data_IF_124643874366
#
_entry.id   IF_124643874366
#
_cell.length_a   1.000
_cell.length_b   1.000
_cell.length_c   1.000
_cell.angle_alpha   90.00
_cell.angle_beta   90.00
_cell.angle_gamma   90.00
#
_symmetry.space_group_name_H-M   'P 1'
#
loop_
_entity.id
_entity.type
_entity.pdbx_description
1 polymer ?
#
# COMPACT_ATOMS: atom_id res chain seq x y z
N UNK A 1 -3.87 3.08 7.14
CA UNK A 1 -4.45 4.04 7.56
C UNK A 1 -6.14 3.52 6.65
N UNK A 2 -7.75 3.72 7.13
CA UNK A 2 -8.35 3.42 6.56
C UNK A 2 -8.57 5.10 5.92
N UNK A 3 -9.24 5.31 4.46
CA UNK A 3 -9.57 6.27 3.71
C UNK A 3 -10.51 7.28 4.96
N UNK A 4 -11.65 6.72 5.70
CA UNK A 4 -12.23 7.42 5.96
C UNK A 4 -11.63 8.19 7.38
N UNK A 5 -10.56 7.82 7.72
CA UNK A 5 -9.65 8.42 8.73
C UNK A 5 -8.78 9.45 8.75
N UNK A 6 -8.11 9.16 7.06
CA UNK A 6 -7.63 10.62 6.75
C UNK A 6 -8.54 11.76 6.52
N UNK A 7 -9.76 11.51 5.94
CA UNK A 7 -10.74 12.48 6.18
C UNK A 7 -11.51 12.88 7.65
N UNK A 8 -11.38 12.36 8.44
CA UNK A 8 -11.97 12.49 9.51
C UNK A 8 -10.73 13.82 10.45
N UNK A 9 -9.54 13.01 10.42
CA UNK A 9 -8.39 13.43 11.26
C UNK A 9 -7.73 14.89 10.75
N UNK A 10 -7.45 14.82 9.45
CA UNK A 10 -7.41 16.17 9.22
C UNK A 10 -8.41 17.38 9.09
N UNK A 11 -9.29 17.19 9.34
CA UNK A 11 -10.02 18.06 10.09
C UNK A 11 -10.37 18.36 11.67
N UNK A 12 -9.58 17.17 11.82
CA UNK A 12 -9.54 17.73 13.62
C UNK A 12 -8.21 17.83 13.94
N UNK A 13 -7.29 17.95 13.67
CA UNK A 13 -5.65 17.80 13.71
C UNK A 13 -5.21 18.95 13.27
N UNK A 14 -4.43 19.46 13.35
CA UNK A 14 -3.24 20.53 12.48
C UNK A 14 -2.59 19.70 11.96
N UNK A 15 -2.15 20.46 10.52
CA UNK A 15 -0.69 19.67 9.65
C UNK A 15 0.34 19.05 10.74
N UNK A 16 1.10 20.04 11.72
CA UNK A 16 1.66 19.34 12.99
C UNK A 16 1.57 18.21 13.42
N UNK A 17 0.51 18.15 13.95
CA UNK A 17 -0.43 16.92 14.95
C UNK A 17 -0.39 15.99 14.19
N UNK A 18 -1.18 15.96 12.82
CA UNK A 18 -1.20 15.29 11.97
C UNK A 18 0.04 14.72 11.92
N UNK A 19 1.28 15.29 11.66
CA UNK A 19 2.49 15.34 10.70
C UNK A 19 3.64 14.13 12.11
N UNK A 20 3.10 14.79 13.50
CA UNK A 20 3.76 13.37 14.59
C UNK A 20 2.78 12.21 14.70
N UNK A 21 1.76 12.12 14.43
CA UNK A 21 1.07 10.71 14.22
C UNK A 21 1.91 10.17 12.90
N UNK A 22 1.54 10.84 11.64
CA UNK A 22 2.22 10.28 10.57
C UNK A 22 3.44 9.42 10.70
N UNK A 23 4.57 10.45 11.00
CA UNK A 23 6.01 9.61 11.93
C UNK A 23 5.49 8.95 13.02
N UNK A 24 4.90 8.42 13.52
CA UNK A 24 4.41 7.55 14.47
C UNK A 24 4.61 6.41 13.99
N UNK A 25 3.23 6.45 13.16
CA UNK A 25 3.11 5.27 12.27
C UNK A 25 3.93 4.83 11.44
N UNK A 26 4.76 5.54 10.76
CA UNK A 26 5.72 5.58 9.69
C UNK A 26 7.47 4.18 10.54
N UNK A 27 7.36 5.01 11.69
CA UNK A 27 8.20 4.00 12.75
C UNK A 27 7.91 2.65 13.01
N UNK A 28 6.40 3.36 13.80
CA UNK A 28 5.98 1.89 14.13
C UNK A 28 6.06 0.51 13.07
N UNK A 29 5.33 1.43 11.76
CA UNK A 29 6.01 0.28 10.41
C UNK A 29 6.99 -0.12 10.23
N UNK A 30 8.14 0.88 10.02
CA UNK A 30 9.39 -0.13 10.16
C UNK A 30 10.39 -1.05 11.14
N UNK A 31 9.91 -0.66 12.42
CA UNK A 31 9.75 -1.55 13.48
C UNK A 31 9.25 -2.58 13.13
N UNK A 32 7.88 -2.51 13.30
CA UNK A 32 7.11 -4.05 13.06
C UNK A 32 7.90 -5.03 11.82
N UNK A 33 7.56 -4.33 11.03
CA UNK A 33 8.35 -5.15 9.54
C UNK A 33 9.65 -5.65 9.76
N UNK A 34 10.37 -4.92 10.44
CA UNK A 34 11.89 -5.32 10.68
C UNK A 34 12.18 -6.34 11.32
N UNK A 35 10.66 -6.48 12.40
CA UNK A 35 11.06 -7.83 13.62
C UNK A 35 9.74 -8.38 13.40
N UNK A 36 8.74 -8.12 12.97
CA UNK A 36 7.78 -9.78 12.58
C UNK A 36 7.31 -9.76 11.38
N UNK A 37 7.27 -9.03 10.20
CA UNK A 37 7.03 -9.58 8.89
C UNK A 37 7.44 -10.60 8.81
N UNK A 38 8.47 -11.53 9.06
CA UNK A 38 8.97 -13.32 8.76
C UNK A 38 8.38 -13.79 9.14
N UNK A 39 8.28 -13.72 10.41
CA UNK A 39 7.08 -14.45 11.52
C UNK A 39 5.53 -14.39 10.00
N UNK A 40 4.75 -13.41 9.94
CA UNK A 40 3.57 -13.11 9.09
C UNK A 40 4.12 -13.96 7.82
N UNK A 41 4.61 -13.80 7.30
CA UNK A 41 4.74 -14.64 5.45
C UNK A 41 5.25 -16.22 6.28
N UNK A 42 5.70 -16.43 7.30
CA UNK A 42 6.03 -17.58 7.33
C UNK A 42 4.93 -18.51 7.55
N UNK A 43 4.06 -17.98 8.64
CA UNK A 43 2.70 -18.60 8.96
C UNK A 43 2.10 -18.74 7.31
N UNK A 44 1.99 -17.73 6.22
CA UNK A 44 1.31 -17.75 5.30
C UNK A 44 1.65 -19.01 4.62
N UNK A 45 3.09 -19.34 4.40
CA UNK A 45 3.57 -20.50 4.07
C UNK A 45 3.63 -21.89 4.17
N UNK A 46 3.54 -21.50 5.65
CA UNK A 46 3.79 -23.02 5.76
C UNK A 46 2.89 -23.36 6.71
N UNK A 47 1.55 -22.62 7.26
CA UNK A 47 0.48 -23.19 7.91
C UNK A 47 -0.66 -23.68 7.15
N UNK A 48 -1.30 -25.30 6.89
CA UNK A 48 -1.86 -25.84 6.08
C UNK A 48 -3.14 -26.52 7.79
N UNK A 49 -4.07 -26.52 7.35
CA UNK A 49 -5.62 -26.19 8.18
C UNK A 49 -5.64 -28.00 8.20
N UNK A 50 -5.56 -28.57 9.18
CA UNK A 50 -5.54 -29.91 9.19
C UNK A 50 -4.52 -30.87 9.06
N UNK A 51 -3.48 -30.35 8.88
CA UNK A 51 -2.32 -31.28 8.76
C UNK A 51 -1.65 -31.30 9.79
N UNK A 52 -1.04 -32.51 10.21
CA UNK A 52 -0.27 -32.91 11.38
C UNK A 52 0.86 -32.06 11.83
N UNK A 53 1.55 -31.11 11.11
CA UNK A 53 2.29 -30.11 11.54
C UNK A 53 1.54 -28.90 12.34
N UNK A 54 0.23 -28.73 11.78
CA UNK A 54 -0.52 -27.12 12.22
C UNK A 54 -0.31 -26.96 13.43
N UNK A 55 -0.18 -28.09 13.90
CA UNK A 55 -0.24 -27.19 16.31
C UNK A 55 1.83 -26.42 15.94
N UNK A 56 2.56 -27.54 15.42
CA UNK A 56 4.00 -27.30 15.25
C UNK A 56 3.96 -25.43 14.75
N UNK A 57 3.55 -25.50 13.42
CA UNK A 57 3.57 -24.18 12.86
C UNK A 57 3.00 -23.17 14.12
N UNK A 58 1.62 -23.38 14.61
CA UNK A 58 1.16 -22.44 15.67
C UNK A 58 1.98 -22.27 17.10
N UNK A 59 2.54 -23.27 16.96
CA UNK A 59 3.90 -23.15 18.36
C UNK A 59 4.97 -22.11 18.16
N UNK A 60 6.13 -22.75 16.45
CA UNK A 60 7.05 -22.21 16.04
C UNK A 60 6.59 -20.34 15.97
N UNK A 61 5.65 -20.19 15.59
CA UNK A 61 4.78 -18.69 15.15
C UNK A 61 4.69 -18.12 16.20
N UNK A 62 4.20 -18.24 17.85
CA UNK A 62 4.24 -18.11 18.93
C UNK A 62 5.59 -17.39 19.84
N UNK A 63 6.59 -18.80 19.33
CA UNK A 63 7.83 -18.15 19.93
C UNK A 63 8.76 -17.57 19.14
N UNK A 64 8.62 -17.62 17.71
CA UNK A 64 8.87 -16.55 16.88
C UNK A 64 8.63 -14.89 17.39
N UNK A 65 7.10 -14.87 17.40
CA UNK A 65 6.79 -13.66 18.03
C UNK A 65 7.50 -13.17 18.99
N UNK A 66 7.53 -14.11 20.44
CA UNK A 66 8.26 -13.26 22.12
C UNK A 66 9.83 -13.42 21.16
N UNK A 67 10.33 -14.21 20.35
CA UNK A 67 11.91 -13.85 20.37
C UNK A 67 11.88 -12.73 19.40
N UNK A 68 10.98 -12.30 18.63
CA UNK A 68 10.86 -11.00 17.49
C UNK A 68 10.63 -9.81 18.20
N UNK A 69 10.03 -10.26 19.32
CA UNK A 69 9.75 -9.06 20.51
C UNK A 69 10.67 -8.30 21.45
N UNK A 70 11.76 -9.27 21.36
CA UNK A 70 13.46 -8.37 22.13
C UNK A 70 14.20 -7.68 21.20
N UNK A 71 14.18 -7.71 19.59
CA UNK A 71 14.87 -6.67 18.89
C UNK A 71 13.53 -5.52 18.56
N UNK A 72 12.26 -5.66 18.79
CA UNK A 72 11.81 -5.38 19.06
C UNK A 72 11.69 -3.57 20.45
N UNK A 73 12.15 -4.43 20.97
CA UNK A 73 12.05 -3.28 22.83
C UNK A 73 13.48 -3.11 22.42
N UNK A 74 14.00 -3.61 21.89
CA UNK A 74 15.87 -2.98 22.11
C UNK A 74 15.56 -1.99 20.75
N UNK A 75 14.91 -1.46 19.44
CA UNK A 75 14.84 -0.75 18.63
C UNK A 75 13.96 0.37 19.44
N UNK A 76 12.72 0.02 20.11
CA UNK A 76 12.77 1.28 21.10
C UNK A 76 12.98 1.66 22.28
N UNK A 77 13.67 0.94 22.88
CA UNK A 77 15.48 1.23 23.98
C UNK A 77 16.38 2.46 23.44
N UNK A 78 16.57 1.99 21.54
CA UNK A 78 17.65 2.79 21.16
C UNK A 78 16.97 3.96 20.68
N UNK A 79 15.74 4.01 19.88
CA UNK A 79 15.22 5.42 19.77
C UNK A 79 15.02 6.34 21.03
N UNK A 80 14.39 5.80 21.77
CA UNK A 80 14.60 6.08 23.42
C UNK A 80 15.55 7.41 23.77
N UNK A 81 17.01 6.51 23.83
CA UNK A 81 17.83 7.12 24.56
C UNK A 81 18.86 7.85 22.85
N UNK A 82 18.18 7.85 21.87
CA UNK A 82 19.19 8.59 20.96
C UNK A 82 18.26 9.79 20.06
N UNK A 83 17.20 9.71 20.74
CA UNK A 83 16.26 10.93 20.02
C UNK A 83 16.17 12.01 21.00
N UNK A 84 16.45 13.32 20.70
CA UNK A 84 16.47 14.49 22.00
C UNK A 84 14.92 14.91 22.53
N UNK A 85 14.81 15.00 23.71
CA UNK A 85 14.17 14.47 25.43
C UNK A 85 12.63 15.20 24.98
N UNK A 86 12.55 15.95 24.09
CA UNK A 86 10.94 17.04 24.58
C UNK A 86 9.92 16.29 23.59
N UNK A 87 9.50 16.61 22.90
CA UNK A 87 8.14 15.90 22.05
C UNK A 87 8.47 14.79 21.87
N UNK A 88 9.44 13.66 20.78
CA UNK A 88 9.99 12.66 20.50
C UNK A 88 9.98 11.71 21.35
N UNK A 89 9.53 11.78 23.15
CA UNK A 89 9.46 11.10 24.23
C UNK A 89 8.15 10.30 24.55
N UNK A 90 7.31 11.10 24.65
CA UNK A 90 6.37 11.18 24.76
C UNK A 90 5.33 10.20 23.38
N UNK A 91 5.85 10.18 22.09
CA UNK A 91 5.30 9.67 20.62
C UNK A 91 6.19 8.48 21.22
N UNK A 92 7.23 7.97 21.22
CA UNK A 92 7.70 6.69 21.76
C UNK A 92 7.37 6.09 22.40
N UNK A 93 6.81 6.24 23.78
CA UNK A 93 6.28 5.66 24.79
C UNK A 93 4.64 4.77 24.52
N UNK A 94 3.68 6.40 23.74
CA UNK A 94 2.96 5.67 22.99
C UNK A 94 2.72 4.95 21.64
N UNK A 95 3.68 5.25 20.92
CA UNK A 95 3.71 3.90 20.16
C UNK A 95 4.65 2.65 20.08
N UNK A 96 5.40 2.52 20.95
CA UNK A 96 5.82 1.65 21.58
C UNK A 96 4.45 0.45 21.25
N UNK A 97 3.87 0.54 22.57
CA UNK A 97 2.73 -0.80 22.51
C UNK A 97 2.06 -1.16 21.23
N UNK A 98 2.18 -0.21 20.30
CA UNK A 98 1.47 -0.26 18.52
C UNK A 98 2.20 -1.13 18.31
N UNK A 99 3.24 -0.97 18.40
CA UNK A 99 4.01 -2.48 17.34
C UNK A 99 4.16 -3.62 17.73
N UNK A 100 3.62 -3.84 19.25
CA UNK A 100 3.47 -5.43 19.52
C UNK A 100 2.07 -5.28 19.36
N UNK A 101 0.89 -4.44 19.37
CA UNK A 101 -0.40 -4.84 19.21
C UNK A 101 -0.43 -5.05 17.91
N UNK A 102 -0.12 -4.13 16.79
CA UNK A 102 -0.42 -4.43 15.31
C UNK A 102 0.17 -5.62 15.14
N UNK A 103 1.57 -5.98 15.12
CA UNK A 103 2.66 -6.96 15.16
C UNK A 103 1.32 -8.82 15.28
N UNK A 104 0.58 -8.22 16.59
CA UNK A 104 -0.16 -9.41 16.60
C UNK A 104 -0.96 -9.64 16.23
N UNK A 105 -2.01 -8.11 16.13
CA UNK A 105 -3.49 -7.95 14.85
C UNK A 105 -2.67 -8.83 13.89
N UNK A 106 -1.64 -7.94 13.13
CA UNK A 106 -1.55 -8.97 11.76
C UNK A 106 -1.78 -10.66 11.95
N UNK A 107 -0.66 -11.10 12.86
CA UNK A 107 -0.68 -12.19 12.85
C UNK A 107 -1.80 -13.05 12.71
N UNK A 108 -2.82 -12.91 13.72
CA UNK A 108 -4.07 -13.09 13.73
C UNK A 108 -4.83 -12.82 12.15
N UNK A 109 -4.79 -11.82 11.87
CA UNK A 109 -5.38 -11.84 10.50
C UNK A 109 -4.87 -12.67 9.45
N UNK A 110 -3.44 -13.15 9.23
CA UNK A 110 -2.92 -13.51 8.54
C UNK A 110 -3.31 -15.47 9.06
N UNK A 111 -3.76 -15.68 9.97
CA UNK A 111 -4.22 -17.27 10.55
C UNK A 111 -5.63 -17.51 9.92
N UNK A 112 -6.38 -16.08 10.49
CA UNK A 112 -7.69 -16.06 9.72
C UNK A 112 -7.48 -16.49 8.16
N UNK A 113 -7.09 -16.02 7.85
CA UNK A 113 -6.76 -15.80 5.96
C UNK A 113 -6.29 -17.19 5.18
N UNK A 114 -5.34 -17.74 6.55
CA UNK A 114 -5.04 -18.96 6.35
C UNK A 114 -6.28 -20.49 6.24
N UNK A 115 -7.21 -20.34 7.42
CA UNK A 115 -7.85 -21.12 7.28
C UNK A 115 -9.24 -20.71 6.18
N UNK A 116 -8.97 -20.03 5.72
CA UNK A 116 -10.18 -19.41 4.58
C UNK A 116 -11.43 -18.75 5.00
N UNK A 117 -11.03 -18.12 6.72
CA UNK A 117 -12.42 -17.76 6.97
C UNK A 117 -12.61 -16.28 6.79
N UNK A 118 -12.98 -16.02 5.47
CA UNK A 118 -12.99 -14.70 4.38
C UNK A 118 -14.15 -14.15 5.56
N UNK A 119 -15.18 -14.39 6.24
CA UNK A 119 -15.96 -13.28 6.79
C UNK A 119 -15.44 -12.97 8.04
N UNK A 120 -14.69 -14.09 8.63
CA UNK A 120 -14.07 -13.40 10.16
C UNK A 120 -13.15 -12.26 9.58
N UNK A 121 -12.08 -12.68 8.90
CA UNK A 121 -10.72 -11.85 8.36
C UNK A 121 -11.52 -10.46 8.04
N UNK A 122 -12.45 -10.28 7.69
CA UNK A 122 -13.42 -9.19 7.18
C UNK A 122 -14.04 -8.16 8.54
N UNK A 123 -14.66 -8.99 9.11
CA UNK A 123 -14.98 -8.16 10.64
C UNK A 123 -13.69 -8.51 11.46
N UNK A 124 -12.62 -8.95 11.61
CA UNK A 124 -11.80 -8.60 12.37
C UNK A 124 -11.52 -7.35 11.93
N UNK A 125 -11.12 -7.08 10.68
CA UNK A 125 -10.31 -5.76 10.09
C UNK A 125 -11.53 -4.43 10.08
N UNK A 126 -12.89 -4.52 9.82
CA UNK A 126 -13.65 -3.85 9.94
C UNK A 126 -13.59 -3.26 11.45
N UNK A 127 -13.88 -4.09 12.65
CA UNK A 127 -14.25 -3.75 13.65
C UNK A 127 -12.90 -2.92 14.43
N UNK A 128 -11.46 -3.79 14.11
CA UNK A 128 -10.44 -2.54 14.36
C UNK A 128 -10.39 -0.94 13.67
N UNK A 129 -11.10 -0.96 12.57
CA UNK A 129 -10.53 0.11 11.91
C UNK A 129 -11.98 1.11 12.53
N UNK A 130 -13.11 0.68 12.29
CA UNK A 130 -14.25 1.66 13.00
C UNK A 130 -13.87 1.88 14.96
N UNK A 131 -13.16 0.44 15.44
CA UNK A 131 -13.00 1.24 17.16
C UNK A 131 -11.98 1.93 16.77
N UNK A 132 -10.23 1.80 15.83
CA UNK A 132 -9.45 2.51 16.18
C UNK A 132 -10.49 4.28 15.59
N UNK A 133 -11.01 4.76 14.93
CA UNK A 133 -11.59 6.00 14.43
C UNK A 133 -12.51 6.14 15.54
N UNK A 134 -13.34 5.60 15.93
CA UNK A 134 -13.50 5.61 17.40
C UNK A 134 -13.01 6.53 18.64
N UNK A 135 -12.46 5.93 18.87
CA UNK A 135 -11.40 5.98 20.08
C UNK A 135 -10.31 6.89 19.61
N UNK A 136 -9.97 7.15 18.42
CA UNK A 136 -9.08 8.26 17.93
C UNK A 136 -9.81 9.28 18.23
N UNK A 137 -10.60 9.75 17.74
CA UNK A 137 -11.95 11.00 17.72
C UNK A 137 -12.47 10.91 19.24
N UNK A 138 -12.53 10.41 19.94
CA UNK A 138 -12.67 10.34 21.42
C UNK A 138 -11.79 10.97 22.34
N UNK A 139 -10.41 10.57 21.99
CA UNK A 139 -8.88 10.79 22.57
C UNK A 139 -8.71 11.98 22.29
N UNK A 140 -9.34 12.38 20.94
CA UNK A 140 -9.13 13.74 20.54
C UNK A 140 -9.81 15.14 21.39
N UNK A 141 -11.09 14.59 21.27
CA UNK A 141 -12.23 15.64 22.52
C UNK A 141 -11.88 15.30 23.96
N UNK A 142 -11.16 14.60 24.22
CA UNK A 142 -9.79 14.40 25.70
C UNK A 142 -8.41 15.37 25.48
N UNK A 143 -8.40 16.23 24.57
CA UNK A 143 -7.43 16.93 24.74
C UNK A 143 -5.72 16.26 24.50
N UNK A 144 -6.09 15.17 23.82
CA UNK A 144 -4.87 14.11 23.56
C UNK A 144 -4.23 14.61 21.94
N UNK A 145 -4.69 15.18 21.03
CA UNK A 145 -4.60 15.90 19.87
C UNK A 145 -3.57 14.80 19.34
N UNK A 146 -1.90 15.19 19.14
CA UNK A 146 -1.52 14.17 17.71
C UNK A 146 -1.05 13.07 18.72
N UNK A 147 -1.44 12.57 19.60
CA UNK A 147 -1.26 11.14 20.46
C UNK A 147 -2.64 9.89 19.78
N UNK A 148 -3.60 10.88 20.05
CA UNK A 148 -5.29 10.21 20.24
C UNK A 148 -5.53 9.43 18.51
N UNK A 149 -4.68 9.52 17.17
CA UNK A 149 -4.82 8.79 16.41
C UNK A 149 -4.01 7.25 16.74
N UNK A 150 -3.00 7.81 17.31
CA UNK A 150 -2.01 6.75 17.85
C UNK A 150 -2.91 5.92 18.77
N UNK A 151 -3.52 6.03 19.73
CA UNK A 151 -3.99 5.23 20.91
C UNK A 151 -4.97 5.01 20.45
N UNK A 152 -5.89 5.79 19.37
CA UNK A 152 -7.32 4.61 19.26
C UNK A 152 -6.91 3.60 17.88
N UNK A 153 -5.40 3.22 17.47
CA UNK A 153 -5.04 2.39 16.75
C UNK A 153 -4.43 1.70 17.65
N UNK A 154 -4.15 2.13 18.59
CA UNK A 154 -3.95 0.85 19.84
C UNK A 154 -4.73 -0.05 20.41
N UNK A 155 -6.02 1.22 20.86
CA UNK A 155 -7.41 0.36 20.97
C UNK A 155 -8.27 -1.01 19.97
N UNK A 156 -8.09 -0.22 18.73
CA UNK A 156 -8.37 -0.79 17.50
C UNK A 156 -8.11 -2.14 17.45
N UNK A 157 -6.70 -2.45 17.27
CA UNK A 157 -5.87 -3.26 17.05
C UNK A 157 -6.10 -4.27 18.44
N UNK A 158 -6.12 -3.83 19.62
CA UNK A 158 -6.51 -4.88 20.93
C UNK A 158 -8.00 -5.48 20.61
N UNK A 159 -8.56 -4.25 20.50
CA UNK A 159 -10.26 -4.82 20.25
C UNK A 159 -10.26 -5.64 19.23
N UNK A 160 -9.37 -5.72 17.90
CA UNK A 160 -9.81 -6.43 16.86
C UNK A 160 -9.17 -8.15 17.32
N UNK A 161 -8.15 -7.71 18.15
CA UNK A 161 -7.31 -9.09 18.47
C UNK A 161 -7.97 -9.96 19.42
N UNK A 162 -9.31 -9.16 19.94
CA UNK A 162 -10.06 -9.85 21.04
C UNK A 162 -11.24 -10.37 20.12
N UNK A 163 -11.47 -10.11 19.21
CA UNK A 163 -12.65 -10.50 17.96
C UNK A 163 -11.91 -12.09 17.34
N UNK A 164 -10.62 -11.53 17.25
CA UNK A 164 -10.08 -13.02 16.59
C UNK A 164 -10.22 -13.97 17.29
N UNK A 165 -10.31 -13.82 18.76
CA UNK A 165 -10.50 -14.43 20.07
C UNK A 165 -9.25 -15.56 19.96
N UNK A 166 -8.85 -15.91 21.11
CA UNK A 166 -8.08 -16.82 21.68
C UNK A 166 -7.92 -18.24 20.88
N UNK A 167 -9.00 -18.78 20.66
CA UNK A 167 -9.89 -19.96 19.79
C UNK A 167 -8.60 -20.47 18.79
N UNK A 168 -8.17 -19.25 17.76
CA UNK A 168 -7.25 -19.23 16.60
C UNK A 168 -6.03 -20.13 17.09
N UNK A 169 -5.55 -19.81 17.97
CA UNK A 169 -4.02 -20.61 18.76
C UNK A 169 -4.81 -22.06 19.09
N UNK A 170 -5.48 -22.65 19.51
CA UNK A 170 -5.75 -23.65 20.29
C UNK A 170 -5.42 -25.14 19.21
N UNK A 171 -4.25 -25.87 20.03
CA UNK A 171 -3.46 -26.85 19.46
C UNK A 171 -2.57 -26.30 19.41
N UNK A 172 -1.30 -25.09 19.71
CA UNK A 172 -0.54 -24.67 19.34
C UNK A 172 0.48 -25.97 20.61
N UNK A 173 1.27 -26.17 20.06
CA UNK A 173 2.41 -27.02 20.33
C UNK A 173 3.84 -26.68 20.48
N UNK A 174 4.42 -26.72 21.75
CA UNK A 174 5.65 -26.29 21.79
C UNK A 174 6.78 -27.32 21.87
N UNK A 175 6.23 -28.60 21.01
CA UNK A 175 7.68 -29.38 21.38
C UNK A 175 8.64 -29.29 20.90
N UNK A 176 9.90 -30.26 20.99
CA UNK A 176 11.29 -30.30 20.66
C UNK A 176 11.94 -29.65 19.34
N UNK A 177 10.84 -29.28 18.10
CA UNK A 177 11.25 -29.19 17.10
C UNK A 177 10.86 -27.61 16.52
N UNK A 178 10.52 -26.98 17.74
CA UNK A 178 10.21 -25.04 17.30
C UNK A 178 11.55 -24.78 16.87
N UNK A 179 12.70 -25.49 17.28
CA UNK A 179 13.60 -24.75 16.76
C UNK A 179 13.94 -25.05 15.37
N UNK A 180 14.14 -26.19 14.77
CA UNK A 180 14.03 -26.56 13.29
C UNK A 180 13.00 -25.75 12.56
N UNK A 181 11.62 -25.57 12.79
CA UNK A 181 10.82 -24.99 12.33
C UNK A 181 10.96 -23.78 12.08
N UNK A 182 11.76 -23.02 13.50
CA UNK A 182 12.30 -21.43 13.03
C UNK A 182 12.79 -20.99 12.11
N UNK A 183 14.03 -22.55 11.96
CA UNK A 183 15.11 -22.27 11.01
C UNK A 183 14.37 -22.47 9.36
N UNK A 184 13.46 -22.96 9.37
CA UNK A 184 12.47 -23.01 8.24
C UNK A 184 11.84 -21.44 8.20
N UNK A 185 11.47 -21.26 8.86
CA UNK A 185 10.64 -19.61 9.22
C UNK A 185 11.71 -18.55 8.92
N UNK A 186 12.79 -18.47 8.87
CA UNK A 186 14.09 -17.69 9.08
C UNK A 186 14.86 -17.52 7.63
N UNK A 187 14.92 -18.92 7.29
CA UNK A 187 15.23 -19.10 6.18
C UNK A 187 14.16 -18.51 4.58
N UNK A 188 13.27 -18.57 5.09
CA UNK A 188 11.93 -18.01 4.32
C UNK A 188 12.00 -16.74 3.84
N UNK A 189 11.39 -16.37 5.99
CA UNK A 189 10.21 -15.17 6.24
C UNK A 189 11.59 -13.62 6.28
N UNK A 190 12.65 -14.03 6.44
CA UNK A 190 14.03 -12.91 6.35
C UNK A 190 14.08 -12.18 5.26
N UNK A 191 14.42 -12.95 3.48
CA UNK A 191 14.90 -12.48 3.34
C UNK A 191 13.37 -11.58 2.27
N UNK A 192 12.15 -12.45 2.58
CA UNK A 192 10.92 -11.53 2.54
C UNK A 192 10.70 -9.97 3.12
N UNK A 193 10.74 -9.88 4.23
CA UNK A 193 11.12 -8.95 5.31
C UNK A 193 12.09 -8.24 4.79
N UNK A 194 12.89 -8.19 4.40
CA UNK A 194 14.25 -7.33 3.78
C UNK A 194 13.20 -6.26 2.25
N UNK A 195 12.84 -7.10 1.57
CA UNK A 195 11.96 -6.86 0.66
C UNK A 195 11.26 -5.52 1.05
N UNK A 196 10.29 -6.15 2.15
CA UNK A 196 9.29 -5.06 2.67
C UNK A 196 9.49 -3.74 3.33
N UNK A 197 10.91 -4.16 3.87
CA UNK A 197 11.61 -2.94 4.48
C UNK A 197 12.00 -2.20 3.42
N UNK A 198 12.61 -2.71 2.35
CA UNK A 198 13.16 -1.95 1.16
C UNK A 198 11.62 -0.83 0.30
N UNK A 199 10.71 -1.93 0.59
CA UNK A 199 9.45 -1.08 0.26
C UNK A 199 8.71 -0.23 0.79
N UNK A 200 8.97 -0.01 1.96
CA UNK A 200 8.64 0.69 3.03
C UNK A 200 9.28 1.61 3.35
N UNK A 201 10.69 1.49 2.79
CA UNK A 201 11.88 2.74 2.84
C UNK A 201 11.30 3.85 1.86
N UNK A 202 10.84 3.66 -0.01
CA UNK A 202 10.43 4.11 -1.04
C UNK A 202 9.25 4.84 -0.55
N UNK A 203 7.82 4.47 0.59
CA UNK A 203 6.85 5.20 0.49
C UNK A 203 7.00 5.55 1.48
N UNK A 204 8.17 5.86 2.77
CA UNK A 204 7.51 6.40 4.10
C UNK A 204 8.89 7.06 4.52
N UNK A 205 10.03 6.99 3.91
CA UNK A 205 11.10 7.56 4.40
C UNK A 205 11.37 9.15 4.32
N UNK A 206 10.32 9.70 3.03
CA UNK A 206 9.78 10.84 2.93
C UNK A 206 9.47 11.22 4.21
N UNK A 207 9.14 11.27 4.68
CA UNK A 207 7.97 11.78 6.07
C UNK A 207 9.07 11.83 7.44
N UNK A 208 9.79 10.68 7.14
CA UNK A 208 11.19 11.16 7.99
C UNK A 208 11.84 12.12 7.70
N UNK A 209 12.45 12.11 6.57
CA UNK A 209 13.73 13.17 6.39
C UNK A 209 12.46 14.55 6.09
N UNK A 210 11.69 15.13 5.65
CA UNK A 210 10.72 15.75 5.51
C UNK A 210 10.88 16.66 7.14
N UNK A 211 10.12 15.69 8.16
CA UNK A 211 10.45 16.17 9.65
C UNK A 211 11.63 16.36 10.28
N UNK A 212 12.67 15.75 9.86
CA UNK A 212 13.93 15.63 10.13
C UNK A 212 14.42 17.23 9.53
N UNK A 213 14.41 17.45 8.48
CA UNK A 213 14.87 19.07 7.81
C UNK A 213 14.05 20.12 7.41
N UNK A 214 12.82 20.14 8.05
CA UNK A 214 12.04 21.21 7.68
C UNK A 214 11.13 21.26 8.69
N UNK A 215 10.40 20.01 9.10
CA UNK A 215 9.58 20.04 10.71
C UNK A 215 8.42 19.12 10.47
N UNK A 216 7.56 18.80 11.22
CA UNK A 216 6.45 17.83 11.65
C UNK A 216 5.75 18.48 10.64
N UNK A 217 4.83 19.88 10.54
CA UNK A 217 4.59 20.40 9.74
C UNK A 217 4.19 19.64 8.16
N UNK A 218 5.43 19.88 7.43
CA UNK A 218 5.86 19.63 6.46
C UNK A 218 5.73 17.92 6.06
N UNK A 219 6.04 16.95 7.05
CA UNK A 219 5.51 15.87 7.16
C UNK A 219 4.10 15.20 7.17
N UNK A 220 3.26 16.34 7.64
CA UNK A 220 1.99 15.63 7.78
C UNK A 220 0.79 16.11 6.32
N UNK A 221 1.64 17.71 5.86
CA UNK A 221 0.96 17.93 4.73
C UNK A 221 1.31 16.49 3.66
N UNK A 222 2.67 16.53 3.00
CA UNK A 222 2.91 15.34 2.59
C UNK A 222 2.25 14.35 3.07
N UNK A 223 1.72 13.53 4.21
CA UNK A 223 1.37 12.29 4.33
C UNK A 223 0.03 12.59 4.19
N UNK A 224 -0.43 13.64 4.60
CA UNK A 224 -2.02 13.39 4.29
C UNK A 224 -2.26 13.57 2.40
N UNK A 225 -1.44 14.05 2.06
CA UNK A 225 -1.81 14.07 0.34
C UNK A 225 -1.65 12.84 -0.23
N UNK A 226 -0.03 12.05 0.37
CA UNK A 226 0.10 10.83 0.12
C UNK A 226 -0.77 9.85 0.20
N UNK A 227 -1.14 9.69 1.47
CA UNK A 227 -2.00 8.54 2.18
C UNK A 227 -3.19 8.30 1.52
N UNK A 228 -3.69 9.54 1.27
CA UNK A 228 -5.04 9.79 0.52
C UNK A 228 -4.87 8.84 -0.75
N UNK A 229 -4.00 9.61 -1.84
CA UNK A 229 -4.23 8.62 -2.97
C UNK A 229 -3.58 7.12 -2.99
N UNK A 230 -2.55 7.29 -2.46
CA UNK A 230 -2.15 5.96 -2.20
C UNK A 230 -3.10 4.46 -1.93
N UNK A 231 -3.54 4.95 -1.05
CA UNK A 231 -4.84 4.36 -0.65
C UNK A 231 -6.16 3.75 -1.52
N UNK A 232 -6.48 4.56 -2.29
CA UNK A 232 -7.50 4.55 -3.25
C UNK A 232 -6.88 3.76 -4.58
N UNK A 233 -5.73 3.92 -4.97
CA UNK A 233 -4.65 3.59 -5.99
C UNK A 233 -4.49 1.84 -5.65
N UNK A 234 -4.10 2.14 -4.62
CA UNK A 234 -3.75 0.76 -4.02
C UNK A 234 -5.04 -0.68 -4.78
N UNK A 235 -5.68 -0.25 -3.63
CA UNK A 235 -6.68 -0.91 -3.25
C UNK A 235 -7.33 -1.27 -4.98
N UNK A 236 -7.41 -0.47 -6.03
CA UNK A 236 -7.72 -0.63 -7.40
C UNK A 236 -6.86 -1.37 -8.31
N UNK A 237 -5.62 -1.50 -8.07
CA UNK A 237 -3.88 -2.20 -8.46
C UNK A 237 -4.13 -3.32 -8.07
N UNK A 238 -4.63 -3.54 -6.75
CA UNK A 238 -4.75 -4.72 -5.94
C UNK A 238 -5.61 -5.88 -7.24
N UNK A 239 -7.09 -5.19 -6.63
CA UNK A 239 -8.24 -5.72 -7.10
C UNK A 239 -7.92 -6.60 -8.74
N UNK A 240 -7.11 -5.43 -9.33
CA UNK A 240 -6.88 -5.65 -10.62
C UNK A 240 -5.92 -7.44 -10.56
N UNK A 241 -4.98 -7.27 -9.89
CA UNK A 241 -3.52 -7.99 -9.89
C UNK A 241 -4.63 -9.50 -9.21
N UNK A 242 -5.79 -9.63 -8.38
CA UNK A 242 -6.16 -10.65 -8.08
C UNK A 242 -6.95 -11.12 -8.83
N UNK A 243 -7.72 -10.80 -9.66
CA UNK A 243 -8.58 -11.32 -10.70
C UNK A 243 -7.04 -11.93 -11.99
N UNK A 244 -6.20 -11.52 -12.17
CA UNK A 244 -5.74 -11.35 -13.58
C UNK A 244 -4.56 -12.55 -13.24
N UNK A 245 -3.60 -12.66 -12.13
CA UNK A 245 -2.02 -13.00 -11.49
C UNK A 245 -2.68 -14.40 -12.38
N UNK A 246 -3.68 -15.31 -11.34
CA UNK A 246 -3.79 -16.42 -11.19
C UNK A 246 -3.87 -17.09 -12.69
N UNK A 247 -4.64 -16.66 -13.57
CA UNK A 247 -4.88 -16.77 -14.79
C UNK A 247 -3.21 -17.07 -15.85
N UNK A 248 -2.33 -15.85 -15.12
CA UNK A 248 -1.42 -15.65 -16.17
C UNK A 248 -0.20 -17.04 -15.35
N UNK A 249 -0.03 -17.42 -13.95
CA UNK A 249 0.32 -18.01 -13.87
C UNK A 249 -0.26 -19.41 -14.11
N UNK A 250 -1.44 -19.95 -14.10
CA UNK A 250 -2.14 -20.73 -15.08
C UNK A 250 -1.56 -21.42 -16.04
N UNK A 251 -1.89 -20.32 -16.97
CA UNK A 251 -1.09 -20.74 -18.44
C UNK A 251 0.04 -20.68 -18.74
N UNK A 252 1.14 -19.76 -17.75
CA UNK A 252 2.63 -20.27 -18.12
C UNK A 252 2.95 -21.88 -17.27
N UNK A 253 2.22 -22.32 -16.44
CA UNK A 253 2.78 -23.70 -16.21
C UNK A 253 2.06 -24.36 -16.64
N UNK A 254 1.13 -24.34 -17.44
CA UNK A 254 0.52 -25.68 -18.34
C UNK A 254 1.84 -25.70 -19.61
N UNK A 255 2.59 -24.65 -19.47
CA UNK A 255 3.30 -25.03 -20.99
C UNK A 255 2.94 -24.45 -22.23
N UNK A 256 1.42 -23.68 -22.01
CA UNK A 256 1.07 -23.09 -23.29
C UNK A 256 1.69 -21.46 -23.40
N UNK A 257 2.56 -22.10 -24.01
CA UNK A 257 3.85 -20.25 -24.39
C UNK A 257 2.95 -19.06 -24.97
N UNK A 258 1.72 -19.30 -25.82
CA UNK A 258 1.43 -18.15 -26.74
C UNK A 258 0.01 -17.96 -25.62
N UNK A 259 -0.70 -18.61 -25.23
CA UNK A 259 -2.05 -18.77 -23.83
C UNK A 259 -0.80 -17.64 -23.03
N UNK A 260 -0.36 -17.77 -22.26
CA UNK A 260 0.57 -17.10 -21.67
C UNK A 260 0.73 -16.00 -21.81
N UNK A 261 1.75 -15.79 -22.83
CA UNK A 261 2.20 -14.42 -23.66
C UNK A 261 0.80 -13.65 -23.81
N UNK A 262 -0.45 -13.98 -24.54
CA UNK A 262 -1.71 -13.50 -24.51
C UNK A 262 -2.17 -12.89 -23.27
N UNK A 263 -2.31 -13.61 -22.33
CA UNK A 263 -2.46 -13.35 -21.27
C UNK A 263 -2.10 -12.43 -20.05
N UNK A 264 -0.78 -12.35 -20.38
CA UNK A 264 0.25 -10.98 -20.04
C UNK A 264 -0.40 -9.62 -20.64
N UNK A 265 -0.26 -9.67 -21.67
CA UNK A 265 -0.56 -8.82 -22.97
C UNK A 265 -1.77 -8.01 -22.60
N UNK A 266 -3.21 -9.02 -22.15
CA UNK A 266 -3.93 -8.62 -21.66
C UNK A 266 -4.26 -8.07 -20.65
N UNK A 267 -3.26 -8.69 -19.44
CA UNK A 267 -3.45 -8.41 -17.99
C UNK A 267 -2.79 -6.50 -18.48
N UNK A 268 -1.69 -6.42 -18.73
CA UNK A 268 -1.29 -5.00 -18.78
C UNK A 268 -2.17 -4.52 -19.86
N UNK A 269 -2.90 -4.64 -20.66
CA UNK A 269 -3.97 -3.18 -21.20
C UNK A 269 -4.41 -3.14 -20.22
N UNK A 270 -5.62 -4.35 -19.43
CA UNK A 270 -6.15 -4.20 -18.47
C UNK A 270 -6.00 -3.35 -16.92
N UNK A 271 -4.41 -3.17 -16.70
CA UNK A 271 -3.88 -2.31 -15.85
C UNK A 271 -3.97 -1.15 -16.41
N UNK A 272 -3.79 -1.12 -17.89
CA UNK A 272 -3.78 0.79 -18.21
C UNK A 272 -5.13 1.11 -18.59
N UNK A 273 -6.14 0.36 -18.91
CA UNK A 273 -7.60 0.73 -18.83
C UNK A 273 -8.02 1.43 -17.44
N UNK A 274 -7.89 1.01 -16.37
CA UNK A 274 -8.02 1.33 -15.06
C UNK A 274 -7.32 2.44 -14.41
N UNK A 275 -6.13 2.11 -14.84
CA UNK A 275 -5.05 3.14 -14.15
C UNK A 275 -4.68 4.37 -14.76
N UNK A 276 -4.83 4.30 -15.96
CA UNK A 276 -4.21 5.96 -17.03
C UNK A 276 -5.45 6.94 -16.19
N UNK A 277 -6.78 6.65 -16.84
CA UNK A 277 -7.27 7.33 -16.47
C UNK A 277 -7.77 7.99 -14.97
N UNK A 278 -7.96 6.88 -13.65
CA UNK A 278 -7.51 7.35 -12.31
C UNK A 278 -6.81 8.18 -12.26
N UNK A 279 -5.41 7.94 -12.82
CA UNK A 279 -4.10 8.92 -12.41
C UNK A 279 -4.25 9.99 -13.28
N UNK A 280 -5.15 10.56 -14.28
CA UNK A 280 -5.57 11.78 -14.99
C UNK A 280 -6.40 12.00 -13.98
N UNK A 281 -7.67 11.29 -13.60
CA UNK A 281 -8.65 12.02 -12.95
C UNK A 281 -8.12 12.75 -11.27
N UNK A 282 -7.20 11.77 -10.82
CA UNK A 282 -6.63 12.11 -9.83
C UNK A 282 -6.25 13.85 -9.84
N UNK A 283 -5.68 13.91 -11.16
CA UNK A 283 -4.41 15.23 -11.36
C UNK A 283 -5.27 16.31 -11.78
N UNK A 284 -6.65 15.96 -12.20
CA UNK A 284 -7.48 17.15 -12.47
C UNK A 284 -8.50 17.55 -11.69
N UNK A 285 -8.73 16.53 -10.73
CA UNK A 285 -9.50 16.81 -9.70
C UNK A 285 -8.71 17.07 -8.76
N UNK A 286 -7.92 17.39 -8.36
CA UNK A 286 -6.76 17.67 -7.39
C UNK A 286 -7.50 18.35 -6.26
N UNK A 287 -7.58 19.32 -6.66
CA UNK A 287 -8.25 20.67 -5.99
C UNK A 287 -9.67 20.07 -5.66
N UNK A 288 -10.83 19.63 -6.03
CA UNK A 288 -12.19 18.81 -5.55
C UNK A 288 -11.77 17.99 -4.25
N UNK A 289 -11.04 17.26 -4.83
CA UNK A 289 -10.43 15.60 -4.00
C UNK A 289 -9.95 16.42 -2.40
N UNK A 290 -8.93 17.64 -2.53
CA UNK A 290 -8.44 18.30 -1.75
C UNK A 290 -9.61 19.12 -0.77
N UNK A 291 -10.55 19.32 -1.06
CA UNK A 291 -11.61 20.20 -0.44
C UNK A 291 -12.71 19.42 0.13
N UNK A 292 -12.95 18.20 -1.10
CA UNK A 292 -14.11 17.39 -0.29
C UNK A 292 -13.75 16.75 0.76
N UNK A 293 -11.86 15.87 0.44
CA UNK A 293 -11.74 15.20 1.82
C UNK A 293 -11.12 15.58 2.86
N UNK A 294 -10.58 15.93 2.64
CA UNK A 294 -9.08 17.49 2.94
C UNK A 294 -9.08 18.16 3.90
N UNK A 295 -9.09 18.49 5.44
CA UNK A 295 -9.17 19.78 6.32
C UNK A 295 -8.59 20.75 5.66
N UNK A 296 -9.26 21.80 6.23
CA UNK A 296 -9.03 23.49 5.50
C UNK A 296 -7.26 23.34 5.18
N UNK A 297 -6.51 22.92 6.03
CA UNK A 297 -5.11 23.39 6.13
C UNK A 297 -4.42 22.70 5.11
N UNK A 298 -4.82 21.05 5.26
CA UNK A 298 -3.86 20.39 3.86
C UNK A 298 -4.75 20.53 2.59
N UNK A 299 -5.47 21.48 2.33
CA UNK A 299 -6.31 21.44 0.71
C UNK A 299 -4.92 22.32 -0.30
N UNK A 300 -4.93 23.56 0.29
CA UNK A 300 -3.52 23.59 -1.05
C UNK A 300 -2.11 23.05 -1.01
N UNK A 301 -1.53 22.13 0.01
CA UNK A 301 -0.66 21.19 -0.35
C UNK A 301 -1.53 20.29 -1.09
N UNK A 302 -2.00 19.40 -0.41
CA UNK A 302 -2.65 18.38 -1.47
C UNK A 302 -3.54 18.45 -2.47
N UNK A 303 -3.59 19.83 -3.10
CA UNK A 303 -3.99 19.96 -4.12
C UNK A 303 -2.63 19.72 -5.55
N UNK A 304 -1.78 20.52 -4.69
CA UNK A 304 -0.38 20.35 -5.25
C UNK A 304 0.13 19.26 -5.88
N UNK A 305 0.71 18.15 -4.21
CA UNK A 305 0.76 16.59 -4.66
C UNK A 305 0.48 15.77 -4.95
N UNK A 306 -0.95 15.69 -4.89
CA UNK A 306 -2.26 14.93 -5.26
C UNK A 306 -1.58 14.35 -6.68
N UNK A 307 -1.42 15.24 -7.61
CA UNK A 307 -1.44 14.87 -9.34
C UNK A 307 0.13 14.10 -9.26
N UNK A 308 1.22 14.16 -8.15
CA UNK A 308 2.25 13.92 -8.52
C UNK A 308 2.37 12.47 -7.92
N UNK A 309 1.71 12.55 -6.52
CA UNK A 309 1.12 10.90 -6.19
C UNK A 309 0.80 10.51 -7.06
N UNK A 310 -0.17 10.54 -7.26
CA UNK A 310 -1.06 9.99 -8.49
C UNK A 310 0.15 9.21 -9.94
N UNK A 311 0.63 10.05 -10.23
CA UNK A 311 1.22 9.75 -11.48
C UNK A 311 2.90 8.96 -10.66
N UNK A 312 3.02 8.62 -9.63
CA UNK A 312 3.76 8.09 -8.92
C UNK A 312 3.98 6.46 -8.37
N UNK A 313 2.22 6.69 -7.87
CA UNK A 313 1.19 5.15 -7.84
C UNK A 313 1.35 4.61 -8.98
N UNK A 314 1.24 5.13 -10.37
CA UNK A 314 0.64 4.37 -11.75
C UNK A 314 2.22 3.51 -11.60
N UNK A 315 3.22 4.72 -11.46
CA UNK A 315 4.58 3.89 -12.10
C UNK A 315 5.17 2.56 -10.97
N UNK A 316 4.83 3.04 -9.88
CA UNK A 316 4.61 1.64 -8.53
C UNK A 316 3.49 0.61 -8.92
N UNK A 317 2.79 0.84 -9.27
CA UNK A 317 1.88 -0.23 -9.75
C UNK A 317 2.28 -0.96 -10.79
N UNK A 318 2.32 -0.35 -11.61
CA UNK A 318 2.57 -0.57 -13.63
C UNK A 318 3.86 -1.67 -13.33
N UNK A 319 5.04 -1.20 -12.54
CA UNK A 319 5.89 -1.80 -12.21
C UNK A 319 5.87 -3.43 -11.82
N UNK A 320 4.95 -3.02 -10.23
CA UNK A 320 5.09 -4.26 -9.64
C UNK A 320 3.71 -5.58 -9.58
N UNK A 321 3.20 -4.89 -10.76
CA UNK A 321 1.47 -5.25 -11.19
C UNK A 321 2.38 -6.31 -13.03
N UNK A 322 2.90 -5.43 -13.83
CA UNK A 322 2.94 -5.73 -14.49
C UNK A 322 4.34 -6.82 -15.03
N UNK A 323 5.28 -6.32 -14.98
CA UNK A 323 6.73 -6.03 -15.06
C UNK A 323 7.34 -7.32 -14.46
N UNK A 324 7.32 -6.93 -13.06
CA UNK A 324 7.52 -8.08 -12.14
C UNK A 324 7.18 -9.40 -11.96
N UNK A 325 6.17 -9.52 -12.73
CA UNK A 325 6.05 -10.80 -13.29
C UNK A 325 6.99 -11.94 -13.72
N UNK A 326 7.94 -10.58 -14.50
CA UNK A 326 8.99 -11.77 -15.28
C UNK A 326 9.83 -12.52 -13.93
N UNK A 327 9.89 -11.93 -13.11
CA UNK A 327 11.00 -12.37 -11.93
C UNK A 327 10.08 -13.30 -10.98
N UNK A 328 8.52 -13.66 -10.76
CA UNK A 328 7.77 -14.34 -10.32
C UNK A 328 7.57 -15.39 -10.92
N UNK A 329 7.30 -15.19 -12.25
CA UNK A 329 7.20 -16.37 -13.42
C UNK A 329 8.70 -17.49 -13.06
N UNK A 330 9.64 -16.61 -13.71
CA UNK A 330 10.54 -17.60 -13.17
C UNK A 330 11.29 -17.91 -12.14
N UNK A 331 11.07 -17.43 -11.11
CA UNK A 331 10.98 -18.30 -9.28
C UNK A 331 12.72 -16.89 -9.16
N UNK A 332 12.62 -15.81 -9.68
CA UNK A 332 13.73 -15.27 -9.44
C UNK A 332 13.16 -14.22 -8.42
N UNK A 333 12.55 -14.14 -7.62
CA UNK A 333 11.81 -12.88 -6.72
C UNK A 333 13.06 -12.19 -6.20
N UNK A 334 14.33 -12.32 -5.88
CA UNK A 334 15.54 -11.97 -5.32
C UNK A 334 15.64 -10.87 -6.10
N UNK A 335 15.68 -10.65 -7.67
CA UNK A 335 15.67 -9.84 -8.24
C UNK A 335 14.77 -8.18 -7.89
N UNK A 336 13.93 -8.71 -7.36
CA UNK A 336 12.90 -7.94 -7.02
C UNK A 336 13.45 -7.22 -5.59
N UNK A 337 14.17 -8.01 -4.93
CA UNK A 337 14.94 -7.43 -3.85
C UNK A 337 15.69 -6.31 -4.10
N UNK A 338 16.75 -6.66 -5.51
CA UNK A 338 17.69 -5.43 -5.84
C UNK A 338 16.93 -4.51 -6.69
N UNK A 339 15.54 -4.28 -7.00
CA UNK A 339 14.76 -3.56 -7.48
C UNK A 339 14.38 -2.36 -6.78
N UNK A 340 14.24 -2.80 -5.64
CA UNK A 340 13.55 -2.34 -4.69
C UNK A 340 14.64 -1.73 -3.64
N UNK A 341 16.02 -1.93 -3.65
CA UNK A 341 17.17 -1.70 -2.99
C UNK A 341 17.60 -0.62 -3.81
N UNK A 342 17.81 -0.53 -5.09
CA UNK A 342 18.03 0.66 -5.87
C UNK A 342 16.98 2.05 -5.85
N UNK A 343 16.00 1.52 -5.96
CA UNK A 343 14.93 2.32 -5.97
C UNK A 343 14.86 3.19 -4.29
N UNK A 344 14.80 2.21 -3.70
CA UNK A 344 15.09 2.87 -1.40
C UNK A 344 16.48 4.08 -1.74
N UNK A 345 17.24 3.47 -1.99
CA UNK A 345 18.84 4.10 -2.21
C UNK A 345 18.58 5.17 -2.85
N UNK A 346 18.20 5.41 -4.20
CA UNK A 346 17.85 6.24 -5.22
C UNK A 346 17.06 7.64 -4.83
N UNK A 347 15.95 6.73 -3.67
CA UNK A 347 14.72 7.53 -2.95
C UNK A 347 15.37 8.63 -1.38
N UNK A 348 16.35 7.57 -1.10
CA UNK A 348 16.48 8.83 -0.04
C UNK A 348 18.00 9.67 -0.26
N UNK A 349 18.67 9.57 -1.03
CA UNK A 349 20.01 10.45 -1.84
C UNK A 349 19.23 11.14 -2.30
N UNK A 350 17.75 11.18 -3.71
CA UNK A 350 17.43 12.34 -4.04
C UNK A 350 16.75 13.45 -2.99
N UNK A 351 15.75 12.45 -1.92
CA UNK A 351 15.21 13.33 -0.91
C UNK A 351 16.32 14.10 -0.30
N UNK A 352 17.46 13.41 0.63
CA UNK A 352 18.33 14.24 0.94
C UNK A 352 19.15 15.76 0.25
N UNK A 353 18.92 15.52 -1.07
CA UNK A 353 19.66 16.66 -2.03
C UNK A 353 18.04 17.43 -2.41
N UNK A 354 17.18 16.99 -3.05
CA UNK A 354 16.30 17.89 -2.87
C UNK A 354 15.05 18.57 -2.04
N UNK A 355 15.27 17.95 -0.79
CA UNK A 355 14.27 18.33 0.58
C UNK A 355 14.48 19.37 0.77
N UNK A 356 15.93 19.80 1.05
CA UNK A 356 16.73 21.28 1.30
C UNK A 356 16.16 22.45 0.45
N UNK A 357 16.25 21.78 -1.21
CA UNK A 357 16.30 22.80 -2.01
C UNK A 357 14.51 23.27 -2.52
N UNK A 358 13.71 22.09 -2.63
CA UNK A 358 12.47 22.61 -2.78
C UNK A 358 11.14 21.71 -2.01
N UNK A 359 11.82 21.53 -0.50
CA UNK A 359 10.70 21.41 0.77
C UNK A 359 10.30 20.02 0.27
N UNK A 360 8.45 19.93 0.42
CA UNK A 360 8.02 18.97 0.27
C UNK A 360 7.54 18.63 -1.30
N UNK A 361 7.74 19.78 -2.12
CA UNK A 361 8.13 19.10 -3.43
C UNK A 361 9.19 18.25 -4.17
N UNK A 362 10.58 18.62 -3.22
CA UNK A 362 11.24 17.92 -3.52
C UNK A 362 11.39 16.15 -2.84
N UNK A 363 10.29 16.54 -1.98
CA UNK A 363 10.33 15.08 -1.64
C UNK A 363 9.32 14.17 -2.75
N UNK A 364 8.45 14.48 -3.11
CA UNK A 364 7.34 14.10 -3.68
C UNK A 364 8.02 13.84 -5.27
N UNK A 365 9.09 14.47 -5.80
CA UNK A 365 9.84 14.14 -7.26
C UNK A 365 10.45 13.62 -6.55
N UNK A 366 11.34 13.66 -5.83
CA UNK A 366 12.52 12.24 -5.31
C UNK A 366 11.32 10.82 -5.15
N UNK A 367 10.60 10.75 -4.99
CA UNK A 367 9.55 9.37 -5.56
C UNK A 367 9.09 9.51 -6.21
N UNK A 368 8.73 10.19 -7.07
CA UNK A 368 8.35 9.88 -8.25
C UNK A 368 9.72 9.43 -9.50
N UNK A 369 10.75 9.97 -9.18
CA UNK A 369 11.99 9.70 -10.17
C UNK A 369 12.45 8.44 -9.55
N UNK A 370 12.71 7.83 -8.32
CA UNK A 370 12.60 6.73 -7.41
C UNK A 370 11.88 5.53 -8.34
N UNK A 371 10.23 5.83 -8.49
CA UNK A 371 9.66 4.75 -9.00
C UNK A 371 9.45 4.71 -11.16
N UNK A 372 9.99 5.71 -11.07
CA UNK A 372 10.18 5.76 -12.85
C UNK A 372 11.43 4.81 -13.09
N UNK A 373 12.74 5.06 -12.08
CA UNK A 373 13.87 4.04 -12.70
C UNK A 373 13.46 2.94 -11.85
N UNK A 374 12.80 2.96 -11.32
CA UNK A 374 12.89 1.34 -10.38
C UNK A 374 11.54 0.55 -11.68
N UNK A 375 10.53 1.33 -12.31
CA UNK A 375 10.29 0.51 -13.53
C UNK A 375 11.23 0.05 -14.77
N UNK A 376 12.22 1.40 -14.89
CA UNK A 376 13.00 1.04 -16.05
C UNK A 376 14.27 -0.12 -15.51
N UNK A 377 14.40 -0.15 -14.65
CA UNK A 377 15.75 -1.23 -13.92
C UNK A 377 14.81 -3.01 -14.04
N UNK A 378 13.58 -2.35 -13.76
CA UNK A 378 12.41 -3.63 -13.64
C UNK A 378 12.40 -4.49 -14.96
N UNK A 379 12.16 -3.67 -16.03
CA UNK A 379 12.36 -3.59 -17.45
C UNK A 379 13.36 -3.86 -17.80
N UNK A 380 14.69 -3.75 -17.57
CA UNK A 380 15.80 -4.27 -18.30
C UNK A 380 15.99 -5.31 -17.68
N UNK A 381 16.01 -5.70 -15.98
CA UNK A 381 16.45 -7.06 -15.96
C UNK A 381 15.41 -7.76 -16.43
N UNK A 382 13.94 -7.42 -16.48
CA UNK A 382 13.30 -8.85 -16.58
C UNK A 382 13.39 -8.97 -17.96
N UNK A 383 13.43 -8.28 -18.95
CA UNK A 383 13.64 -8.50 -20.23
C UNK A 383 14.93 -9.65 -20.60
N UNK A 384 15.68 -10.12 -19.70
CA UNK A 384 16.59 -11.20 -19.93
C UNK A 384 15.62 -12.51 -19.33
N UNK A 385 14.81 -11.91 -18.43
CA UNK A 385 14.22 -13.41 -18.23
C UNK A 385 12.83 -13.97 -18.83
N UNK A 386 12.10 -13.25 -18.77
CA UNK A 386 11.31 -13.47 -19.68
C UNK A 386 10.54 -11.76 -20.25
N UNK A 387 10.50 -11.52 -21.71
CA UNK A 387 9.65 -10.70 -22.43
C UNK A 387 8.44 -10.66 -21.98
N UNK A 388 7.79 -9.57 -20.92
CA UNK A 388 6.31 -9.09 -20.67
C UNK A 388 5.87 -8.55 -21.99
N UNK A 389 4.95 -8.63 -22.47
CA UNK A 389 4.11 -8.11 -23.74
C UNK A 389 3.69 -7.13 -23.40
N UNK A 390 3.88 -5.79 -23.99
CA UNK A 390 2.38 -4.78 -23.35
C UNK A 390 1.72 -4.24 -25.22
N UNK A 391 1.03 -4.38 -24.70
CA UNK A 391 0.25 -3.34 -26.58
C UNK A 391 0.13 -2.41 -26.28
N UNK A 392 1.08 -1.92 -27.30
CA UNK A 392 1.14 -0.08 -27.85
C UNK A 392 -0.31 0.32 -28.16
N UNK A 393 -0.71 -0.66 -29.30
CA UNK A 393 -1.89 0.35 -29.37
C UNK A 393 -2.95 0.35 -28.39
N UNK A 394 -2.96 -0.47 -27.46
CA UNK A 394 -3.83 -0.19 -26.83
C UNK A 394 -3.64 0.56 -25.32
N UNK A 395 -2.28 0.64 -24.95
CA UNK A 395 -2.21 1.80 -24.64
C UNK A 395 -2.26 3.54 -25.05
N UNK A 396 -2.13 3.41 -26.24
CA UNK A 396 -2.66 4.85 -26.88
C UNK A 396 -3.92 5.06 -27.26
N UNK A 397 -4.80 4.09 -27.47
CA UNK A 397 -5.84 3.94 -27.19
C UNK A 397 -6.42 4.93 -26.05
N UNK A 398 -5.78 3.89 -25.08
CA UNK A 398 -6.31 4.46 -23.16
C UNK A 398 -6.15 6.22 -22.87
N UNK A 399 -4.61 6.02 -23.48
CA UNK A 399 -4.20 7.38 -23.22
C UNK A 399 -4.86 8.36 -23.75
N UNK A 400 -5.57 8.19 -25.05
CA UNK A 400 -5.94 9.38 -26.29
C UNK A 400 -7.42 9.25 -25.49
N UNK A 401 -8.18 7.88 -24.72
CA UNK A 401 -9.31 8.15 -24.19
C UNK A 401 -9.37 9.00 -23.27
N UNK A 402 -8.31 8.88 -22.14
CA UNK A 402 -7.81 9.64 -21.11
C UNK A 402 -7.77 11.43 -21.48
N UNK A 403 -7.21 11.34 -22.43
CA UNK A 403 -7.25 12.86 -23.17
C UNK A 403 -8.41 13.01 -23.14
N UNK A 404 -9.28 12.91 -23.87
CA UNK A 404 -10.59 13.06 -24.20
C UNK A 404 -11.58 13.17 -22.87
N UNK A 405 -11.55 12.44 -22.04
CA UNK A 405 -12.34 12.36 -20.35
C UNK A 405 -11.62 13.61 -20.18
N UNK A 406 -10.03 13.77 -19.80
CA UNK A 406 -9.99 15.13 -19.38
C UNK A 406 -10.01 16.87 -20.36
N UNK A 407 -10.37 16.33 -21.16
CA UNK A 407 -10.91 17.99 -21.95
C UNK A 407 -12.23 17.50 -21.99
N UNK A 408 -13.04 16.81 -21.93
CA UNK A 408 -14.84 16.87 -21.45
C UNK A 408 -15.10 17.37 -19.78
N UNK A 409 -13.93 16.81 -19.13
CA UNK A 409 -14.11 17.53 -17.90
C UNK A 409 -13.63 18.68 -17.57
N UNK A 410 -12.59 19.54 -17.79
CA UNK A 410 -12.30 20.83 -17.86
C UNK A 410 -13.48 21.73 -18.46
N UNK A 411 -13.85 21.12 -19.49
CA UNK A 411 -15.20 22.15 -19.90
C UNK A 411 -16.36 21.74 -19.33
N UNK A 412 -16.54 21.38 -18.10
CA UNK A 412 -18.06 21.05 -17.57
C UNK A 412 -17.89 22.00 -16.03
N UNK A 413 -18.03 23.01 -16.53
CA UNK A 413 -17.76 24.20 -15.15
C UNK A 413 -18.65 24.15 -14.20
N UNK A 414 -18.36 23.34 -13.46
CA UNK A 414 -19.31 22.87 -11.85
C UNK A 414 -19.20 23.57 -10.83
N UNK A 415 -19.59 24.23 -9.93
CA UNK A 415 -19.59 24.66 -8.63
C UNK A 415 -18.96 23.76 -7.94
N UNK A 416 -17.87 24.32 -6.58
CA UNK A 416 -17.29 23.01 -6.01
C UNK A 416 -17.89 22.38 -5.02
N UNK A 417 -17.59 21.14 -4.81
CA UNK A 417 -18.78 20.99 -3.53
C UNK A 417 -18.84 18.85 -3.89
N UNK A 418 -19.16 18.08 -2.57
CA UNK A 418 -18.77 16.50 -2.70
C UNK A 418 -20.15 16.42 -4.10
N UNK A 419 -21.32 16.75 -4.32
CA UNK A 419 -21.96 16.07 -5.62
C UNK A 419 -21.18 16.44 -7.23
N UNK A 420 -20.89 17.91 -6.96
CA UNK A 420 -19.98 17.85 -8.22
C UNK A 420 -18.85 17.25 -8.55
N UNK A 421 -18.18 17.01 -7.19
CA UNK A 421 -16.73 15.83 -7.82
C UNK A 421 -17.91 14.91 -7.98
N UNK A 422 -18.91 14.27 -7.54
CA UNK A 422 -19.37 12.89 -7.94
C UNK A 422 -19.53 12.97 -9.42
N UNK A 423 -20.62 13.75 -9.39
CA UNK A 423 -20.96 14.49 -10.86
C UNK A 423 -19.52 14.32 -12.07
N UNK A 424 -19.03 15.21 -11.78
CA UNK A 424 -17.66 15.12 -12.78
C UNK A 424 -16.87 13.70 -13.01
N UNK A 425 -16.68 13.13 -11.96
CA UNK A 425 -16.42 11.70 -11.77
C UNK A 425 -17.31 10.84 -12.62
N UNK A 426 -18.49 10.76 -12.66
CA UNK A 426 -19.31 9.83 -13.35
C UNK A 426 -19.38 10.25 -14.61
N UNK A 427 -19.56 11.80 -14.87
CA UNK A 427 -19.05 12.14 -16.07
C UNK A 427 -18.15 11.87 -17.25
N UNK A 428 -17.02 12.07 -16.44
CA UNK A 428 -15.83 11.42 -16.90
C UNK A 428 -15.59 10.09 -17.57
N UNK A 429 -15.93 9.25 -16.21
CA UNK A 429 -15.96 7.93 -16.62
C UNK A 429 -16.81 7.19 -17.55
N UNK A 430 -17.71 7.79 -17.62
CA UNK A 430 -19.15 7.94 -18.65
C UNK A 430 -18.18 7.62 -20.38
N UNK A 431 -17.45 9.29 -20.60
CA UNK A 431 -16.96 9.73 -21.69
C UNK A 431 -15.81 8.71 -21.92
N UNK A 432 -15.14 8.82 -20.50
CA UNK A 432 -13.96 7.49 -21.01
C UNK A 432 -14.57 6.51 -21.47
N UNK A 433 -15.27 5.23 -21.00
CA UNK A 433 -16.32 4.20 -21.34
C UNK A 433 -16.58 4.07 -22.99
N UNK A 434 -17.29 5.24 -23.03
CA UNK A 434 -17.51 5.50 -24.42
C UNK A 434 -16.60 5.84 -25.79
N UNK A 435 -15.17 6.33 -25.23
CA UNK A 435 -14.44 6.34 -26.24
C UNK A 435 -13.34 4.90 -26.09
N UNK A 436 -13.51 4.26 -25.40
CA UNK A 436 -13.10 2.82 -25.17
C UNK A 436 -13.61 1.93 -25.95
N UNK A 437 -15.17 2.46 -25.78
CA UNK A 437 -16.02 1.47 -26.53
C UNK A 437 -15.77 2.03 -28.57
N UNK A 438 -15.90 2.63 -28.70
CA UNK A 438 -15.77 3.74 -29.79
C UNK A 438 -14.16 3.13 -30.63
N UNK A 439 -13.53 2.98 -29.68
CA UNK A 439 -12.23 2.91 -30.03
C UNK A 439 -11.84 1.10 -30.39
N UNK A 440 -12.62 0.39 -30.20
CA UNK A 440 -12.24 -0.93 -29.67
C UNK A 440 -11.73 -1.53 -28.92
N UNK A 441 -11.41 -0.80 -27.89
CA UNK A 441 -10.47 -1.36 -26.96
C UNK A 441 -10.35 -3.06 -27.00
N UNK A 442 -9.70 -3.66 -26.63
CA UNK A 442 -9.14 -5.18 -26.55
C UNK A 442 -10.48 -5.74 -27.18
N UNK A 443 -11.11 -5.16 -28.67
CA UNK A 443 -12.25 -5.91 -29.55
C UNK A 443 -13.52 -6.21 -28.53
N UNK A 444 -13.71 -5.07 -26.98
CA UNK A 444 -15.02 -4.84 -27.23
C UNK A 444 -15.95 -4.73 -27.72
N UNK A 445 -16.11 -4.13 -28.40
CA UNK A 445 -17.16 -3.71 -29.97
C UNK A 445 -17.67 -4.60 -30.40
N UNK A 446 -16.33 -5.59 -31.02
CA UNK A 446 -16.35 -6.19 -31.95
C UNK A 446 -17.42 -7.47 -31.16
N UNK A 447 -16.85 -7.54 -29.79
CA UNK A 447 -17.66 -8.83 -29.19
C UNK A 447 -18.92 -8.77 -29.02
N UNK A 448 -19.22 -7.02 -28.68
CA UNK A 448 -20.81 -6.92 -28.30
C UNK A 448 -21.61 -6.91 -29.22
N UNK A 449 -21.00 -7.03 -30.85
CA UNK A 449 -21.87 -6.31 -31.84
C UNK A 449 -22.01 -7.73 -32.37
N UNK A 450 -21.00 -9.25 -32.01
CA UNK A 450 -21.46 -10.11 -32.77
C UNK A 450 -21.96 -10.98 -31.12
N UNK A 451 -22.30 -10.50 -30.23
CA UNK A 451 -23.00 -11.75 -29.50
C UNK A 451 -24.53 -10.79 -29.77
N UNK A 452 -24.85 -9.48 -30.47
CA UNK A 452 -25.86 -8.72 -31.03
C UNK A 452 -26.53 -9.65 -31.99
N UNK A 453 -25.64 -9.91 -32.83
CA UNK A 453 -25.81 -10.99 -34.66
C UNK A 453 -25.75 -12.15 -34.09
N UNK A 454 -25.42 -12.83 -33.15
CA UNK A 454 -25.95 -13.86 -33.06
C UNK A 454 -27.01 -14.53 -32.11
N UNK A 455 -27.69 -13.76 -32.16
CA UNK A 455 -29.60 -13.30 -31.29
C UNK A 455 -30.73 -13.47 -32.41
#
# INVERSE_FOLDING_TARGET
MSFLAIAVYTRMLDPEEYGIYALAVSVVGFVSIACFQWVQVSVLRFYLVGSENSARVLGAALFAFFVSSIPAALACLFIWFFLDVSIKSQLVMIAAPLIWVQAWFELNLELARCRFEIFRYGLISAVRSIVALAAGVFFIYCDLDELAPVLGLVVGGVVGSLVAGFNIWRGASFAAEVRDELRVFSSYGAPLAVAFILALVVSSSDRLILAWLIGEEAAGLYSASYDFVWQVTTLLFVAINLAAYPLVVKAYEKSEQSVAVRQMSQNGSLFLLLAVPVTVGFSLLASQFAEVFLGAEFRQAASELIPWVAVSAFFAGFRAYHFDLAFQLKKKTYLQVWVLGVAAFLNIVLNLLLVPLWGIEGAIFSTFLAYVFSLGVSIFLGRRLLKIPLSFADLLKTVFSSCVMAVAIVFLEVEAGSLALVGQILFGALVYALMVFLLDFMGLRSMAVERFRGR
#
